data_IF_989937834914
#
_entry.id   IF_989937834914
#
_cell.length_a   1.000
_cell.length_b   1.000
_cell.length_c   1.000
_cell.angle_alpha   90.00
_cell.angle_beta   90.00
_cell.angle_gamma   90.00
#
_symmetry.space_group_name_H-M   'P 1'
#
loop_
_entity.id
_entity.type
_entity.pdbx_description
1 polymer ?
#
# COMPACT_ATOMS: atom_id res chain seq x y z
N UNK A 1 39.67 25.98 51.20
CA UNK A 1 40.05 26.09 50.22
C UNK A 1 39.18 25.44 49.87
N UNK A 2 37.93 25.65 49.15
CA UNK A 2 36.26 24.53 49.03
C UNK A 2 36.91 24.52 47.04
N UNK A 3 37.49 23.65 46.32
CA UNK A 3 37.67 23.01 45.06
C UNK A 3 36.24 22.55 44.68
N UNK A 4 34.88 23.90 44.18
CA UNK A 4 33.22 23.13 43.57
C UNK A 4 34.13 22.68 41.53
N UNK A 5 34.47 21.59 42.11
CA UNK A 5 34.32 20.93 40.50
C UNK A 5 32.62 20.71 40.29
N UNK A 6 31.99 21.60 39.59
CA UNK A 6 31.02 21.50 38.72
C UNK A 6 30.85 20.67 37.49
N UNK A 7 30.17 19.57 38.02
CA UNK A 7 29.84 18.79 36.70
C UNK A 7 29.26 19.22 35.66
N UNK A 8 29.79 19.72 34.35
CA UNK A 8 29.11 19.50 33.57
C UNK A 8 28.22 18.36 33.18
N UNK A 9 26.76 18.89 31.95
CA UNK A 9 26.19 17.26 31.88
C UNK A 9 27.37 16.95 30.58
N UNK A 10 27.44 15.65 30.92
CA UNK A 10 28.27 14.86 30.09
C UNK A 10 28.00 15.29 28.18
N UNK A 11 28.62 15.09 27.35
CA UNK A 11 28.60 16.54 25.54
C UNK A 11 27.39 15.54 25.30
N UNK A 12 26.23 16.30 24.45
CA UNK A 12 25.45 16.08 23.82
C UNK A 12 25.76 15.08 22.16
N UNK A 13 26.87 14.64 22.35
CA UNK A 13 27.35 13.34 21.68
C UNK A 13 26.75 11.89 22.19
N UNK A 14 26.76 11.60 23.24
CA UNK A 14 26.63 10.22 23.52
C UNK A 14 25.36 9.61 23.27
N UNK A 15 23.96 10.03 22.71
CA UNK A 15 23.15 9.90 22.19
C UNK A 15 23.64 9.66 20.89
N UNK A 16 23.99 10.17 19.86
CA UNK A 16 24.54 9.94 18.74
C UNK A 16 25.41 8.39 18.60
N UNK A 17 26.56 8.16 19.65
CA UNK A 17 27.11 7.20 19.10
C UNK A 17 26.15 5.89 19.41
N UNK A 18 25.30 6.13 19.78
CA UNK A 18 24.21 4.53 19.66
C UNK A 18 23.71 4.78 18.30
N UNK A 19 23.65 5.43 16.92
CA UNK A 19 23.45 5.63 15.58
C UNK A 19 24.72 4.26 14.81
N UNK A 20 24.23 3.67 14.34
CA UNK A 20 25.21 2.41 13.68
C UNK A 20 25.40 1.32 14.63
N UNK A 21 25.58 1.53 16.00
CA UNK A 21 26.20 0.89 16.95
C UNK A 21 25.21 -0.47 17.39
N UNK A 22 24.04 -0.84 16.71
CA UNK A 22 23.36 -2.04 17.12
C UNK A 22 23.78 -3.36 17.18
N UNK A 23 23.59 -3.88 18.58
CA UNK A 23 24.03 -4.98 19.36
C UNK A 23 23.21 -6.49 18.02
N UNK A 24 22.67 -5.86 17.70
CA UNK A 24 21.34 -7.29 16.99
C UNK A 24 21.23 -6.36 15.58
N UNK A 25 21.20 -5.49 15.20
CA UNK A 25 20.92 -4.47 13.59
C UNK A 25 22.37 -4.63 12.91
N UNK A 26 22.35 -5.43 11.35
CA UNK A 26 23.38 -5.71 10.86
C UNK A 26 22.86 -5.03 9.63
N UNK A 27 21.89 -5.19 8.87
CA UNK A 27 21.31 -4.42 7.52
C UNK A 27 20.16 -3.78 7.93
N UNK A 28 19.86 -2.72 7.79
CA UNK A 28 18.38 -2.22 7.66
C UNK A 28 18.29 -2.79 6.57
N UNK A 29 18.48 -2.55 5.59
CA UNK A 29 18.00 -2.37 4.11
C UNK A 29 16.85 -3.36 4.44
N UNK A 30 16.92 -4.71 4.25
CA UNK A 30 15.58 -5.78 4.25
C UNK A 30 14.65 -5.56 5.18
N UNK A 31 14.26 -4.22 6.12
CA UNK A 31 13.41 -3.85 6.63
C UNK A 31 12.97 -2.88 5.87
N UNK A 32 13.21 -2.05 5.26
CA UNK A 32 12.43 -1.42 4.23
C UNK A 32 11.12 -2.17 3.48
N UNK A 33 10.21 -1.43 2.85
CA UNK A 33 8.68 -1.90 2.51
C UNK A 33 9.36 -1.89 0.96
N UNK A 34 10.18 -1.39 0.45
CA UNK A 34 10.54 -1.00 -1.06
C UNK A 34 11.72 -2.09 -1.01
N UNK A 35 12.11 -2.69 -0.14
CA UNK A 35 13.64 -3.50 -0.54
C UNK A 35 12.56 -4.98 -1.11
N UNK A 36 13.16 -5.31 -2.46
CA UNK A 36 12.85 -6.72 -2.58
C UNK A 36 13.67 -8.10 -1.79
N UNK A 37 13.34 -8.68 -1.72
CA UNK A 37 13.72 -9.88 -1.37
C UNK A 37 14.49 -10.71 -2.56
N UNK A 38 15.83 -11.49 -2.44
CA UNK A 38 16.14 -12.41 -2.74
C UNK A 38 15.06 -13.43 -3.58
N UNK A 39 14.21 -14.13 -2.40
CA UNK A 39 13.31 -14.64 -2.92
C UNK A 39 12.32 -14.44 -2.79
N UNK A 40 10.70 -14.77 -2.67
CA UNK A 40 9.61 -14.49 -2.57
C UNK A 40 9.08 -15.52 -0.88
N UNK A 41 8.61 -15.36 -0.29
CA UNK A 41 7.99 -16.66 0.35
C UNK A 41 6.71 -16.80 0.47
N UNK A 42 6.00 -17.53 0.68
CA UNK A 42 4.44 -18.02 0.71
C UNK A 42 3.54 -17.74 -0.35
N UNK A 43 4.24 -17.28 -1.42
CA UNK A 43 3.65 -17.39 -2.66
C UNK A 43 4.23 -18.03 -3.94
N UNK A 44 4.60 -19.41 -3.77
CA UNK A 44 5.26 -20.04 -4.80
C UNK A 44 3.62 -20.26 -6.00
N UNK A 45 2.86 -20.70 -5.35
CA UNK A 45 1.79 -21.36 -6.31
C UNK A 45 1.14 -19.99 -6.85
N UNK A 46 1.07 -18.81 -6.52
CA UNK A 46 0.90 -17.64 -7.42
C UNK A 46 1.82 -17.08 -8.38
N UNK A 47 3.58 -17.72 -7.95
CA UNK A 47 4.31 -17.45 -8.88
C UNK A 47 4.43 -18.33 -9.97
N UNK A 48 4.05 -19.81 -9.76
CA UNK A 48 3.69 -20.21 -10.46
C UNK A 48 2.33 -20.27 -11.91
N UNK A 49 1.45 -19.77 -11.43
CA UNK A 49 0.06 -19.10 -11.95
C UNK A 49 0.49 -17.96 -12.85
N UNK A 50 0.90 -17.09 -12.11
CA UNK A 50 1.77 -15.54 -13.60
C UNK A 50 3.03 -16.52 -14.01
N UNK A 51 3.27 -17.72 -14.07
CA UNK A 51 4.03 -18.06 -14.97
C UNK A 51 3.48 -18.92 -16.29
N UNK A 52 2.71 -19.23 -15.69
CA UNK A 52 1.71 -19.43 -16.69
C UNK A 52 0.71 -18.92 -17.63
N UNK A 53 0.57 -17.92 -16.93
CA UNK A 53 -0.10 -16.84 -17.77
C UNK A 53 1.13 -16.01 -19.28
N UNK A 54 2.39 -15.98 -18.47
CA UNK A 54 3.57 -15.60 -19.02
C UNK A 54 3.99 -16.41 -20.43
N UNK A 55 3.56 -17.88 -20.27
CA UNK A 55 4.31 -18.82 -20.90
C UNK A 55 4.78 -18.68 -22.41
N UNK A 56 4.12 -18.22 -23.02
CA UNK A 56 4.35 -17.57 -24.63
C UNK A 56 4.92 -16.42 -24.66
N UNK A 57 5.54 -15.61 -23.53
CA UNK A 57 6.12 -14.40 -23.57
C UNK A 57 7.78 -14.79 -24.70
N UNK A 58 8.88 -16.02 -24.26
CA UNK A 58 9.61 -15.91 -25.20
C UNK A 58 9.07 -16.83 -26.43
N UNK A 59 8.20 -16.45 -27.03
CA UNK A 59 7.69 -16.60 -28.53
C UNK A 59 8.07 -15.28 -29.40
N UNK A 60 8.88 -14.69 -30.21
CA UNK A 60 8.92 -13.19 -30.98
C UNK A 60 7.77 -13.59 -31.60
N UNK A 61 6.72 -11.69 -31.18
CA UNK A 61 5.63 -11.48 -31.62
C UNK A 61 4.80 -11.79 -30.61
N UNK A 62 5.16 -12.64 -29.82
CA UNK A 62 3.84 -12.22 -28.47
C UNK A 62 4.13 -11.80 -27.18
N UNK A 63 2.72 -11.01 -26.94
CA UNK A 63 2.67 -10.17 -25.51
C UNK A 63 1.74 -10.92 -24.46
N UNK A 64 1.98 -10.99 -23.24
CA UNK A 64 1.29 -11.69 -22.34
C UNK A 64 0.82 -10.56 -21.50
N UNK A 65 -0.41 -10.52 -20.67
CA UNK A 65 -1.15 -9.59 -20.24
C UNK A 65 -1.35 -10.68 -18.61
N UNK A 66 -1.11 -9.63 -17.35
CA UNK A 66 -2.07 -10.27 -15.95
C UNK A 66 -2.43 -8.93 -15.50
N UNK A 67 -3.46 -9.39 -14.82
CA UNK A 67 -4.27 -8.25 -13.85
C UNK A 67 -3.96 -9.10 -12.06
N UNK A 68 -3.14 -8.34 -11.19
CA UNK A 68 -2.70 -8.62 -9.94
C UNK A 68 -3.69 -8.01 -9.14
N UNK A 69 -4.62 -8.32 -8.43
CA UNK A 69 -5.71 -8.00 -6.95
C UNK A 69 -4.94 -8.39 -5.73
N UNK A 70 -5.65 -7.47 -4.71
CA UNK A 70 -5.54 -8.13 -3.39
C UNK A 70 -5.23 -6.95 -1.98
N UNK A 71 -5.46 -7.23 -1.29
CA UNK A 71 -5.43 -6.01 -0.03
C UNK A 71 -4.01 -5.79 -0.13
N UNK A 72 -3.86 -4.81 0.65
CA UNK A 72 -2.64 -3.80 1.04
C UNK A 72 -1.83 -5.01 2.11
N UNK A 73 -0.59 -4.76 1.46
CA UNK A 73 0.75 -5.45 2.16
C UNK A 73 0.52 -6.97 1.72
N UNK A 74 -0.42 -7.42 0.84
CA UNK A 74 -0.84 -9.20 0.12
C UNK A 74 0.50 -9.27 -0.47
N UNK A 75 1.87 -8.58 -0.81
CA UNK A 75 2.50 -8.50 -1.87
C UNK A 75 2.84 -8.52 -3.06
N UNK A 76 1.63 -7.89 -3.67
CA UNK A 76 1.21 -7.95 -5.00
C UNK A 76 2.61 -7.17 -6.18
N UNK A 77 2.87 -6.11 -5.21
CA UNK A 77 4.22 -5.29 -5.79
C UNK A 77 5.66 -6.42 -5.88
N UNK A 78 5.91 -6.97 -4.71
CA UNK A 78 7.03 -7.59 -4.44
C UNK A 78 7.04 -8.51 -5.36
N UNK A 79 5.81 -9.88 -5.86
CA UNK A 79 5.64 -10.98 -6.22
C UNK A 79 5.71 -10.19 -7.79
N UNK A 80 5.56 -9.04 -8.56
CA UNK A 80 5.26 -8.93 -10.09
C UNK A 80 6.98 -8.34 -10.34
N UNK A 81 7.75 -7.60 -9.28
CA UNK A 81 8.76 -7.55 -9.61
C UNK A 81 10.14 -8.43 -9.19
N UNK A 82 9.63 -9.34 -8.62
CA UNK A 82 10.40 -10.64 -8.47
C UNK A 82 10.37 -11.55 -9.86
N UNK A 83 9.10 -11.40 -10.10
CA UNK A 83 8.52 -11.98 -10.95
C UNK A 83 9.24 -11.70 -12.32
N UNK A 84 8.94 -10.70 -12.55
CA UNK A 84 10.16 -9.29 -13.92
C UNK A 84 11.25 -10.17 -13.79
N UNK A 85 12.24 -9.99 -12.75
CA UNK A 85 13.92 -9.83 -12.46
C UNK A 85 14.19 -11.72 -12.94
N UNK A 86 13.19 -12.29 -12.86
CA UNK A 86 13.73 -13.66 -12.50
C UNK A 86 13.12 -14.17 -14.22
N UNK A 87 11.92 -13.65 -14.77
CA UNK A 87 11.88 -13.76 -16.41
C UNK A 87 13.06 -13.57 -16.83
N UNK A 88 13.26 -11.96 -16.78
CA UNK A 88 14.56 -11.18 -17.92
C UNK A 88 15.86 -12.39 -17.29
N UNK A 89 16.16 -12.78 -16.51
CA UNK A 89 17.15 -13.34 -15.90
C UNK A 89 16.97 -14.95 -16.74
N UNK A 90 16.22 -15.45 -16.44
CA UNK A 90 15.20 -16.68 -17.86
C UNK A 90 15.63 -17.00 -18.69
N UNK A 91 15.13 -15.56 -19.33
CA UNK A 91 14.93 -15.58 -21.16
C UNK A 91 16.15 -14.74 -21.80
N UNK A 92 16.77 -14.21 -21.04
CA UNK A 92 18.40 -13.15 -21.43
C UNK A 92 18.97 -13.96 -22.56
N UNK A 93 18.93 -15.63 -23.15
CA UNK A 93 19.56 -16.08 -23.80
C UNK A 93 18.45 -16.15 -24.81
N UNK A 94 17.20 -15.82 -25.01
CA UNK A 94 16.30 -16.52 -26.09
C UNK A 94 15.68 -14.70 -26.47
N UNK A 95 15.33 -14.13 -25.36
CA UNK A 95 15.00 -12.41 -25.86
C UNK A 95 15.15 -11.63 -25.21
N UNK A 96 15.30 -10.94 -25.67
CA UNK A 96 15.87 -9.66 -24.62
C UNK A 96 14.26 -8.85 -23.73
N UNK A 97 14.48 -8.39 -22.57
CA UNK A 97 12.92 -8.42 -21.92
C UNK A 97 13.89 -7.20 -21.07
N UNK A 98 13.04 -6.12 -21.21
CA UNK A 98 13.16 -4.60 -20.59
C UNK A 98 12.20 -4.88 -19.55
N UNK A 99 12.38 -4.59 -18.11
CA UNK A 99 11.31 -4.35 -17.21
C UNK A 99 11.42 -2.98 -17.06
N UNK A 100 9.93 -2.43 -16.73
CA UNK A 100 9.73 -1.37 -16.31
C UNK A 100 8.86 -0.82 -15.22
N UNK A 101 9.16 -0.76 -14.09
CA UNK A 101 7.83 -0.63 -13.00
C UNK A 101 7.08 0.69 -12.50
N UNK A 102 6.01 1.10 -12.61
CA UNK A 102 5.63 2.63 -12.44
C UNK A 102 4.77 2.43 -11.68
N UNK A 103 4.74 3.24 -10.61
CA UNK A 103 3.79 3.54 -9.19
C UNK A 103 3.06 4.55 -9.57
N UNK A 104 1.51 4.50 -9.97
CA UNK A 104 0.56 5.29 -10.54
C UNK A 104 0.29 6.18 -9.31
N UNK A 105 0.59 5.75 -8.36
CA UNK A 105 0.41 6.37 -6.59
C UNK A 105 1.46 7.83 -7.01
N UNK A 106 2.99 7.64 -7.45
CA UNK A 106 3.80 8.97 -7.63
C UNK A 106 3.53 9.46 -8.84
N UNK A 107 2.37 9.08 -10.01
CA UNK A 107 2.46 9.16 -11.31
C UNK A 107 1.09 8.96 -11.85
N UNK A 108 0.32 10.04 -11.12
CA UNK A 108 -1.13 9.57 -11.69
C UNK A 108 -2.10 9.95 -12.21
N UNK A 109 -1.28 10.37 -13.70
CA UNK A 109 -1.69 11.31 -14.90
C UNK A 109 -1.11 10.75 -15.80
N UNK A 110 -1.48 10.14 -17.05
CA UNK A 110 -1.32 9.35 -18.60
C UNK A 110 0.40 10.25 -18.66
N UNK A 111 0.58 11.52 -18.81
CA UNK A 111 1.58 12.18 -19.16
C UNK A 111 2.52 11.67 -18.42
N UNK A 112 2.46 11.28 -16.88
CA UNK A 112 3.43 11.40 -15.80
C UNK A 112 3.88 9.71 -15.94
N UNK A 113 2.68 8.94 -16.15
CA UNK A 113 3.02 7.36 -16.93
C UNK A 113 3.70 7.09 -17.73
N UNK A 114 3.66 7.33 -19.11
CA UNK A 114 4.20 8.04 -19.86
C UNK A 114 5.82 8.54 -19.87
N UNK A 115 6.01 9.20 -19.38
CA UNK A 115 7.35 10.38 -18.97
C UNK A 115 8.00 9.15 -18.11
N UNK A 116 7.53 8.84 -17.34
CA UNK A 116 8.45 7.71 -16.36
C UNK A 116 8.67 6.21 -17.09
N UNK A 117 7.71 5.78 -18.21
CA UNK A 117 8.05 4.73 -18.68
C UNK A 117 9.75 5.32 -19.91
N UNK A 118 9.09 6.35 -20.89
CA UNK A 118 10.23 7.20 -21.56
C UNK A 118 11.59 7.09 -20.89
N UNK A 119 11.87 7.87 -19.86
CA UNK A 119 12.79 7.74 -18.89
C UNK A 119 13.62 6.82 -18.54
N UNK A 120 13.12 5.26 -18.23
CA UNK A 120 13.39 4.40 -17.74
C UNK A 120 13.82 3.89 -19.26
N UNK A 121 13.58 3.62 -20.80
CA UNK A 121 14.23 3.33 -21.46
C UNK A 121 15.30 4.36 -21.78
N UNK A 122 15.13 5.30 -21.62
CA UNK A 122 16.37 6.31 -22.46
C UNK A 122 16.10 7.10 -21.43
N UNK A 123 17.29 7.63 -20.58
CA UNK A 123 18.07 8.30 -19.35
C UNK A 123 18.00 10.34 -20.00
N UNK A 124 18.24 10.21 -21.57
CA UNK A 124 18.30 11.50 -22.33
C UNK A 124 16.80 12.10 -22.63
N UNK A 125 15.75 11.06 -22.06
CA UNK A 125 14.52 11.62 -22.54
C UNK A 125 14.37 12.86 -22.31
N UNK A 126 13.67 13.77 -23.04
CA UNK A 126 13.21 15.67 -22.45
C UNK A 126 12.33 15.36 -21.13
N UNK A 127 12.07 15.75 -19.80
CA UNK A 127 10.99 15.53 -19.23
C UNK A 127 9.78 16.91 -19.59
N UNK A 128 9.79 17.54 -20.96
CA UNK A 128 8.59 18.68 -21.01
C UNK A 128 9.16 18.16 -22.88
N UNK A 129 7.78 18.91 -23.41
CA UNK A 129 7.90 19.40 -24.57
C UNK A 129 7.34 18.28 -25.85
N UNK A 130 7.03 17.66 -25.10
CA UNK A 130 5.77 15.83 -25.94
C UNK A 130 4.49 16.45 -25.77
N UNK A 131 3.84 15.52 -26.46
CA UNK A 131 3.00 15.04 -25.93
C UNK A 131 2.72 14.05 -25.42
N UNK A 132 1.59 13.15 -24.92
CA UNK A 132 1.26 11.52 -24.87
C UNK A 132 1.19 10.91 -25.98
N UNK A 133 0.95 11.33 -27.08
CA UNK A 133 0.95 10.64 -28.11
C UNK A 133 2.61 10.39 -28.76
N UNK A 134 2.73 11.74 -28.84
CA UNK A 134 4.51 11.61 -29.11
C UNK A 134 5.17 10.80 -28.71
N UNK A 135 5.10 11.24 -26.43
CA UNK A 135 5.96 10.02 -26.36
C UNK A 135 5.53 8.44 -26.21
N UNK A 136 4.42 8.16 -26.56
CA UNK A 136 3.55 6.75 -26.59
C UNK A 136 4.53 6.03 -27.94
N UNK A 137 4.87 7.09 -28.88
CA UNK A 137 5.17 6.82 -30.20
C UNK A 137 7.08 6.46 -30.12
N UNK A 138 6.99 7.38 -29.16
CA UNK A 138 8.74 7.79 -28.78
C UNK A 138 8.95 6.35 -28.25
N UNK A 139 8.62 5.86 -27.13
CA UNK A 139 8.71 4.39 -26.07
C UNK A 139 8.12 3.28 -27.37
N UNK A 140 7.78 3.43 -28.05
CA UNK A 140 7.00 2.41 -29.11
C UNK A 140 8.34 2.23 -30.22
N UNK A 141 8.98 3.19 -30.87
CA UNK A 141 9.60 2.95 -31.52
C UNK A 141 11.25 2.58 -30.50
N UNK A 142 11.50 3.33 -29.15
CA UNK A 142 12.78 2.87 -28.60
C UNK A 142 12.61 1.23 -28.45
N UNK A 143 11.54 1.08 -28.34
CA UNK A 143 11.40 -0.46 -28.04
C UNK A 143 11.70 -1.40 -29.21
N UNK A 144 11.64 -0.73 -30.31
CA UNK A 144 11.46 -1.55 -31.70
C UNK A 144 12.93 -1.56 -31.92
N UNK A 145 13.33 -0.36 -31.97
CA UNK A 145 14.81 -0.26 -32.65
C UNK A 145 15.60 -1.19 -32.09
N UNK A 146 15.84 -1.10 -30.54
CA UNK A 146 16.87 -1.68 -29.89
C UNK A 146 16.40 -3.49 -29.76
N UNK A 147 15.56 -4.07 -30.58
CA UNK A 147 14.74 -5.38 -30.63
C UNK A 147 14.63 -6.31 -29.42
N UNK A 148 13.92 -5.03 -28.44
CA UNK A 148 13.77 -5.58 -27.01
C UNK A 148 11.77 -5.89 -26.85
N UNK A 149 11.81 -7.00 -25.84
CA UNK A 149 10.44 -6.91 -25.58
C UNK A 149 10.80 -6.32 -23.62
N UNK A 150 9.11 -5.20 -24.08
CA UNK A 150 9.13 -4.40 -22.44
C UNK A 150 7.89 -5.01 -22.02
N UNK A 151 8.22 -5.20 -20.69
CA UNK A 151 7.63 -5.85 -19.70
C UNK A 151 7.46 -4.82 -18.55
N UNK A 152 6.03 -4.21 -18.91
CA UNK A 152 5.16 -3.17 -18.11
C UNK A 152 4.71 -3.48 -16.93
N UNK A 153 5.00 -3.05 -15.56
CA UNK A 153 4.65 -3.06 -14.48
C UNK A 153 3.78 -1.46 -13.99
N UNK A 154 2.13 -1.78 -14.31
CA UNK A 154 1.62 -0.48 -13.76
C UNK A 154 1.06 -0.73 -12.24
N UNK A 155 1.60 -0.46 -10.91
CA UNK A 155 1.38 -0.71 -9.89
C UNK A 155 0.40 0.32 -9.35
N UNK A 156 -0.22 0.23 -8.13
CA UNK A 156 -1.82 0.90 -7.24
C UNK A 156 -1.91 1.65 -8.98
N UNK A 157 -2.44 1.17 -10.05
CA UNK A 157 -3.15 1.68 -11.23
C UNK A 157 -4.46 2.39 -10.73
N UNK A 158 -5.45 1.56 -9.64
CA UNK A 158 -6.51 2.29 -9.32
C UNK A 158 -6.33 3.99 -8.97
N UNK A 159 -4.95 4.88 -9.07
CA UNK A 159 -4.82 6.02 -8.82
C UNK A 159 -4.77 6.64 -10.38
N UNK A 160 -4.47 6.08 -11.15
CA UNK A 160 -4.41 6.46 -12.41
C UNK A 160 -6.02 6.03 -13.25
N UNK A 161 -6.56 5.18 -13.08
CA UNK A 161 -8.19 5.09 -13.17
C UNK A 161 -8.79 6.07 -12.71
N UNK A 162 -8.62 6.60 -11.84
CA UNK A 162 -9.25 7.75 -11.07
C UNK A 162 -9.34 8.98 -11.13
N UNK A 163 -7.89 9.69 -11.78
CA UNK A 163 -7.69 10.75 -12.36
C UNK A 163 -7.69 10.98 -13.61
N UNK A 164 -7.83 9.94 -15.12
CA UNK A 164 -7.27 10.55 -15.88
C UNK A 164 -8.31 9.16 -16.62
N UNK A 165 -8.44 8.35 -15.94
CA UNK A 165 -9.44 7.10 -16.68
C UNK A 165 -8.72 5.68 -17.48
N UNK A 166 -9.44 4.97 -17.92
CA UNK A 166 -8.85 3.93 -18.60
C UNK A 166 -8.18 4.17 -20.10
N UNK A 167 -8.05 4.92 -20.44
CA UNK A 167 -6.93 5.76 -21.80
C UNK A 167 -6.23 5.02 -22.11
N UNK A 168 -5.51 5.49 -21.19
CA UNK A 168 -4.05 4.65 -21.54
C UNK A 168 -3.65 2.87 -21.24
N UNK A 169 -4.89 2.47 -20.79
CA UNK A 169 -4.57 1.05 -20.23
C UNK A 169 -4.90 0.42 -21.80
N UNK A 170 -5.90 1.33 -22.45
CA UNK A 170 -6.90 0.65 -23.36
C UNK A 170 -5.73 1.08 -24.74
N UNK A 171 -4.68 2.06 -25.00
CA UNK A 171 -3.77 2.58 -25.44
C UNK A 171 -2.43 1.61 -25.64
N UNK A 172 -2.24 0.90 -24.72
CA UNK A 172 -0.89 -0.39 -24.39
C UNK A 172 -1.65 -1.55 -24.63
N UNK A 173 -2.54 -1.64 -24.07
CA UNK A 173 -3.06 -2.99 -24.85
C UNK A 173 -2.97 -3.35 -26.36
N UNK A 174 -3.86 -1.89 -27.12
CA UNK A 174 -3.55 -2.01 -28.71
C UNK A 174 -2.39 -1.76 -29.35
N UNK A 175 -1.10 -1.19 -28.78
CA UNK A 175 -0.31 -0.76 -29.14
C UNK A 175 0.94 -1.35 -30.36
N UNK A 176 0.16 -2.53 -30.16
CA UNK A 176 1.19 -3.80 -31.39
C UNK A 176 0.01 -3.75 -32.72
N UNK A 177 -1.13 -3.04 -32.70
CA UNK A 177 -2.60 -3.14 -33.30
C UNK A 177 -1.79 -2.71 -35.19
N UNK A 178 -2.79 -3.55 -35.89
CA UNK A 178 -2.10 -3.04 -37.38
C UNK A 178 -1.02 -2.68 -37.74
N UNK A 179 -0.36 -3.58 -37.01
CA UNK A 179 1.13 -3.73 -37.72
C UNK A 179 1.89 -5.30 -38.17
N UNK A 180 2.86 -5.30 -38.77
CA UNK A 180 3.62 -6.87 -39.19
C UNK A 180 4.31 -7.43 -38.26
N UNK A 181 4.61 -5.89 -37.30
CA UNK A 181 5.26 -6.54 -35.70
C UNK A 181 4.76 -6.58 -34.46
N UNK A 182 4.33 -7.52 -34.03
CA UNK A 182 3.57 -7.55 -32.55
C UNK A 182 4.29 -7.64 -31.69
N UNK A 183 3.91 -8.03 -30.26
CA UNK A 183 4.36 -8.19 -29.20
C UNK A 183 5.58 -7.93 -28.44
N UNK A 184 5.67 -5.97 -28.65
CA UNK A 184 6.53 -5.34 -28.10
C UNK A 184 6.23 -5.21 -26.78
N UNK A 185 5.25 -5.25 -26.38
CA UNK A 185 4.85 -4.75 -24.63
C UNK A 185 3.95 -5.62 -23.97
N UNK A 186 4.53 -6.56 -23.12
CA UNK A 186 3.72 -7.21 -21.93
C UNK A 186 3.18 -6.26 -21.05
N UNK A 187 1.86 -6.92 -20.12
CA UNK A 187 1.54 -5.64 -19.20
C UNK A 187 0.81 -6.61 -18.29
N UNK A 188 1.84 -6.29 -16.68
CA UNK A 188 0.86 -6.44 -15.85
C UNK A 188 0.31 -5.38 -15.07
N UNK A 189 -0.86 -5.35 -14.53
CA UNK A 189 -1.41 -4.43 -13.62
C UNK A 189 -1.39 -4.57 -12.14
N UNK A 190 -1.54 -3.73 -11.06
CA UNK A 190 -1.60 -4.53 -9.77
C UNK A 190 -2.55 -2.72 -8.92
N UNK A 191 -3.65 -4.02 -8.58
CA UNK A 191 -4.70 -3.01 -8.04
C UNK A 191 -5.21 -3.93 -6.65
N UNK A 192 -6.11 -2.94 -5.94
CA UNK A 192 -7.15 -3.45 -4.65
C UNK A 192 -8.14 -3.62 -5.31
N UNK A 193 -8.90 -5.00 -5.00
CA UNK A 193 -10.17 -5.80 -5.18
C UNK A 193 -10.95 -5.11 -6.46
N UNK A 194 -11.15 -3.76 -6.21
CA UNK A 194 -12.38 -3.40 -6.91
C UNK A 194 -12.07 -2.48 -8.07
N UNK A 195 -10.57 -2.31 -9.18
CA UNK A 195 -10.66 -2.00 -10.19
C UNK A 195 -11.31 -2.61 -11.68
N UNK A 196 -11.41 -4.56 -11.21
CA UNK A 196 -11.86 -4.42 -12.52
C UNK A 196 -13.28 -4.02 -12.45
N UNK A 197 -14.13 -3.71 -11.40
CA UNK A 197 -15.28 -3.00 -11.62
C UNK A 197 -15.47 -1.61 -12.82
N UNK A 198 -14.59 -1.21 -12.70
CA UNK A 198 -14.08 0.41 -13.45
C UNK A 198 -13.81 0.10 -14.33
N UNK A 199 -13.37 -1.17 -15.08
CA UNK A 199 -12.61 -1.12 -16.67
C UNK A 199 -13.90 -1.23 -17.43
N UNK A 200 -13.68 -0.91 -18.70
CA UNK A 200 -14.90 -1.15 -19.47
C UNK A 200 -14.81 -2.53 -20.27
N UNK A 201 -15.57 -3.33 -20.65
CA UNK A 201 -15.55 -4.56 -20.76
C UNK A 201 -14.22 -5.44 -22.11
N UNK A 202 -14.44 -3.74 -23.07
CA UNK A 202 -13.53 -3.97 -24.30
C UNK A 202 -11.78 -3.90 -23.10
N UNK A 203 -11.50 -3.45 -22.34
CA UNK A 203 -10.47 -3.39 -21.66
C UNK A 203 -10.63 -4.55 -20.78
N UNK A 204 -10.97 -5.26 -20.07
CA UNK A 204 -11.09 -6.86 -19.52
C UNK A 204 -11.17 -7.76 -20.21
N UNK A 205 -11.90 -7.92 -21.30
CA UNK A 205 -11.69 -8.97 -22.50
C UNK A 205 -10.03 -8.76 -22.64
N UNK A 206 -9.36 -8.15 -23.32
CA UNK A 206 -8.37 -8.08 -23.69
C UNK A 206 -7.45 -8.30 -22.86
N UNK A 207 -7.20 -7.96 -21.44
CA UNK A 207 -6.76 -8.69 -20.33
C UNK A 207 -6.81 -10.60 -20.09
N UNK A 208 -8.15 -10.93 -20.81
CA UNK A 208 -8.56 -11.86 -20.69
C UNK A 208 -9.18 -12.48 -19.04
N UNK A 209 -10.23 -13.10 -19.16
CA UNK A 209 -10.67 -13.87 -17.84
C UNK A 209 -9.81 -14.41 -16.97
N UNK A 210 -8.71 -15.46 -17.60
CA UNK A 210 -8.12 -16.70 -16.85
C UNK A 210 -7.10 -16.24 -16.26
N UNK A 211 -6.76 -14.42 -16.76
CA UNK A 211 -5.11 -13.93 -16.36
C UNK A 211 -5.72 -12.95 -15.27
N UNK A 212 -6.11 -13.18 -14.57
CA UNK A 212 -6.26 -12.50 -13.05
C UNK A 212 -6.14 -13.49 -12.16
N UNK A 213 -5.05 -12.61 -11.15
CA UNK A 213 -4.62 -13.46 -10.14
C UNK A 213 -5.18 -12.43 -8.61
N UNK A 214 -5.94 -13.15 -7.95
CA UNK A 214 -5.77 -12.68 -6.86
C UNK A 214 -5.65 -13.11 -5.76
N UNK A 215 -4.55 -12.09 -4.83
CA UNK A 215 -3.57 -12.86 -3.53
C UNK A 215 -4.50 -11.89 -2.62
N UNK A 216 -4.69 -13.64 -1.92
CA UNK A 216 -5.35 -13.57 -0.41
C UNK A 216 -4.41 -12.96 0.43
N UNK A 217 -4.76 -12.13 1.77
CA UNK A 217 -4.27 -12.17 2.77
C UNK A 217 -3.07 -13.19 3.44
N UNK A 218 -2.05 -12.45 3.82
CA UNK A 218 -1.12 -13.91 4.27
C UNK A 218 -1.87 -14.43 5.83
N UNK A 219 -1.75 -15.17 6.12
CA UNK A 219 -1.85 -16.43 7.03
C UNK A 219 -0.23 -16.36 8.04
N UNK A 220 -0.86 -16.86 9.81
CA UNK A 220 0.22 -16.99 10.56
C UNK A 220 1.46 -17.58 9.84
N UNK A 221 1.31 -18.65 9.28
CA UNK A 221 2.33 -19.75 9.30
C UNK A 221 3.24 -18.54 8.32
N UNK A 222 3.03 -17.78 6.73
CA UNK A 222 3.64 -17.28 6.14
C UNK A 222 4.12 -16.34 6.47
N UNK A 223 3.10 -15.37 7.53
CA UNK A 223 3.87 -14.25 7.79
C UNK A 223 5.40 -14.42 8.87
N UNK A 224 5.08 -15.84 9.85
CA UNK A 224 5.94 -16.16 10.81
C UNK A 224 7.29 -16.61 9.54
N UNK A 225 7.12 -16.81 8.60
CA UNK A 225 8.18 -17.37 7.03
C UNK A 225 8.68 -16.24 6.35
N UNK A 226 7.94 -15.36 6.40
CA UNK A 226 8.80 -13.38 6.39
C UNK A 226 9.34 -13.09 7.30
N UNK A 227 8.96 -13.05 8.15
CA UNK A 227 9.43 -12.10 9.46
C UNK A 227 11.36 -12.89 9.85
N UNK A 228 10.71 -14.62 9.22
CA UNK A 228 11.89 -15.31 9.67
C UNK A 228 13.15 -14.96 8.73
N UNK A 229 12.79 -14.90 7.35
CA UNK A 229 13.69 -14.45 6.16
C UNK A 229 14.11 -13.05 6.70
N UNK A 230 13.24 -11.82 7.58
CA UNK A 230 13.81 -10.52 6.88
C UNK A 230 14.50 -10.76 8.44
N UNK A 231 14.39 -11.34 9.69
CA UNK A 231 15.42 -11.07 10.74
C UNK A 231 16.68 -12.13 10.42
N UNK A 232 16.52 -13.32 9.57
CA UNK A 232 17.81 -13.40 9.30
C UNK A 232 18.69 -13.09 7.86
N UNK A 233 18.42 -11.51 7.51
CA UNK A 233 18.50 -11.10 6.87
C UNK A 233 19.44 -9.46 7.05
N UNK A 234 18.47 -9.21 8.11
CA UNK A 234 18.52 -7.45 9.04
C UNK A 234 19.32 -8.11 10.18
N UNK A 235 19.61 -8.87 11.19
CA UNK A 235 20.07 -9.61 12.32
C UNK A 235 21.13 -10.34 12.52
N UNK A 236 21.34 -10.64 13.49
CA UNK A 236 22.38 -11.29 13.97
C UNK A 236 22.22 -12.70 14.12
N UNK A 237 22.83 -14.16 13.84
CA UNK A 237 21.94 -15.11 13.16
C UNK A 237 21.74 -15.91 14.49
N UNK A 238 21.76 -15.28 15.73
CA UNK A 238 21.25 -16.09 17.13
C UNK A 238 20.10 -14.70 17.48
N UNK A 239 19.88 -13.82 17.16
CA UNK A 239 18.91 -12.91 17.61
C UNK A 239 17.70 -13.30 17.93
N UNK A 240 16.86 -14.04 17.25
CA UNK A 240 15.31 -14.05 17.15
C UNK A 240 15.78 -15.85 17.41
N UNK A 241 14.68 -16.28 18.64
CA UNK A 241 14.24 -18.06 18.28
C UNK A 241 13.36 -17.80 17.78
N UNK A 242 12.82 -19.19 17.51
CA UNK A 242 11.77 -20.10 16.36
C UNK A 242 10.51 -19.02 17.20
N UNK A 243 10.38 -19.02 18.45
CA UNK A 243 9.12 -19.02 19.09
C UNK A 243 8.91 -17.46 19.06
N UNK A 244 9.66 -16.45 19.22
CA UNK A 244 9.34 -15.19 18.94
C UNK A 244 9.01 -14.87 17.82
N UNK A 245 9.33 -15.24 16.35
CA UNK A 245 9.31 -15.15 14.66
C UNK A 245 7.83 -15.94 14.46
N UNK A 246 7.18 -16.82 15.83
CA UNK A 246 6.04 -17.46 15.09
C UNK A 246 4.97 -16.36 16.05
N UNK A 247 5.65 -15.65 17.38
CA UNK A 247 4.35 -14.77 18.38
C UNK A 247 4.46 -13.43 16.73
N UNK A 248 5.59 -13.49 16.33
CA UNK A 248 5.60 -12.23 15.50
C UNK A 248 4.19 -12.51 14.28
N UNK A 249 4.60 -13.54 13.80
CA UNK A 249 3.59 -14.00 12.49
C UNK A 249 1.75 -14.32 12.90
N UNK A 250 1.91 -14.93 14.42
CA UNK A 250 0.91 -14.96 15.11
C UNK A 250 -0.29 -13.48 14.96
N UNK A 251 1.11 -12.33 15.79
CA UNK A 251 0.45 -11.08 15.98
C UNK A 251 0.21 -10.36 14.66
N UNK A 252 0.83 -10.71 13.55
CA UNK A 252 0.62 -9.68 12.09
C UNK A 252 -0.92 -10.21 11.59
N UNK A 253 -1.16 -11.95 11.92
CA UNK A 253 -1.73 -12.49 11.00
C UNK A 253 -3.56 -12.06 10.95
N UNK A 254 -4.08 -11.17 11.80
CA UNK A 254 -5.51 -10.69 11.97
C UNK A 254 -5.64 -9.92 10.56
N UNK A 255 -4.35 -8.73 10.44
CA UNK A 255 -4.12 -8.09 9.42
C UNK A 255 -3.78 -8.44 7.91
N UNK A 256 -3.28 -9.80 8.08
CA UNK A 256 -2.98 -10.49 7.01
C UNK A 256 -2.03 -9.94 6.35
N UNK A 257 -1.17 -8.79 6.47
CA UNK A 257 -0.51 -7.49 6.00
C UNK A 257 1.46 -7.83 6.12
N UNK A 258 2.25 -8.64 5.50
CA UNK A 258 3.53 -8.67 5.98
C UNK A 258 4.22 -7.22 6.12
N UNK A 259 3.82 -6.30 6.00
CA UNK A 259 3.78 -5.16 6.17
C UNK A 259 4.52 -5.24 7.71
N UNK A 260 3.29 -5.33 8.41
CA UNK A 260 2.81 -5.60 10.02
C UNK A 260 4.09 -6.87 10.46
N UNK A 261 4.25 -7.87 9.76
CA UNK A 261 5.29 -8.57 10.45
C UNK A 261 6.59 -7.82 10.13
N UNK A 262 6.95 -7.03 9.75
CA UNK A 262 8.51 -6.33 8.98
C UNK A 262 8.46 -5.33 10.10
N UNK A 263 7.39 -4.69 10.31
CA UNK A 263 7.62 -3.84 11.32
C UNK A 263 7.68 -4.23 12.93
N UNK A 264 7.11 -5.63 12.81
CA UNK A 264 7.71 -6.18 14.24
C UNK A 264 8.73 -6.88 14.60
N UNK A 265 9.15 -7.21 13.37
CA UNK A 265 11.03 -7.26 13.42
C UNK A 265 11.98 -6.08 13.48
N UNK A 266 11.52 -5.21 13.46
CA UNK A 266 12.59 -3.97 13.09
C UNK A 266 12.02 -3.40 15.09
N UNK A 267 11.07 -3.03 15.54
CA UNK A 267 10.90 -3.06 16.53
C UNK A 267 11.40 -3.63 17.98
N UNK A 268 11.03 -4.74 17.15
CA UNK A 268 11.58 -5.85 18.35
C UNK A 268 13.27 -5.74 18.64
N UNK A 269 13.81 -5.89 17.45
CA UNK A 269 15.19 -5.42 17.65
C UNK A 269 15.30 -4.06 18.17
N UNK A 270 14.84 -2.91 18.01
CA UNK A 270 15.14 -1.70 18.39
C UNK A 270 14.97 -1.80 20.16
N UNK A 271 13.88 -2.45 20.81
CA UNK A 271 13.63 -2.52 21.98
C UNK A 271 14.39 -3.12 22.62
N UNK A 272 14.78 -4.77 22.17
CA UNK A 272 15.87 -5.24 22.43
C UNK A 272 17.03 -4.88 22.78
N UNK A 273 17.64 -3.83 21.81
CA UNK A 273 18.75 -2.72 21.85
C UNK A 273 18.70 -1.81 22.97
N UNK A 274 17.77 -1.35 23.01
CA UNK A 274 17.13 -0.43 24.43
C UNK A 274 17.53 -0.91 25.55
N UNK A 275 16.93 -2.08 25.63
CA UNK A 275 17.33 -3.16 27.00
C UNK A 275 18.49 -3.19 27.26
N UNK A 276 19.66 -3.18 25.98
CA UNK A 276 20.89 -3.55 25.68
C UNK A 276 21.20 -5.11 26.21
N UNK A 277 20.46 -6.00 25.08
CA UNK A 277 20.45 -7.67 24.96
C UNK A 277 20.76 -7.01 23.53
N UNK A 278 21.34 -8.47 23.17
CA UNK A 278 22.05 -8.90 22.02
C UNK A 278 21.00 -9.85 21.18
N UNK A 279 19.90 -10.79 21.89
CA UNK A 279 18.91 -11.13 21.13
C UNK A 279 17.65 -10.75 21.81
N UNK A 280 16.63 -10.61 21.07
CA UNK A 280 15.31 -10.51 21.18
C UNK A 280 14.57 -11.74 21.75
N UNK A 281 13.84 -11.03 23.11
CA UNK A 281 12.97 -11.42 23.97
C UNK A 281 11.40 -11.74 23.53
N UNK A 282 10.47 -12.67 23.99
CA UNK A 282 9.04 -12.20 23.60
C UNK A 282 8.39 -11.36 24.38
N UNK A 283 8.97 -10.64 25.12
CA UNK A 283 8.20 -9.15 25.94
C UNK A 283 8.76 -8.12 24.82
N UNK A 284 9.85 -8.39 24.10
CA UNK A 284 10.18 -7.09 22.91
C UNK A 284 9.06 -7.28 22.02
N UNK A 285 8.25 -8.41 21.52
CA UNK A 285 7.32 -8.22 20.61
C UNK A 285 5.85 -8.00 21.41
N UNK A 286 5.91 -6.73 21.58
CA UNK A 286 4.55 -5.39 22.17
C UNK A 286 3.35 -6.02 21.79
N UNK A 287 2.65 -6.51 22.60
CA UNK A 287 0.82 -7.06 22.50
C UNK A 287 0.59 -5.55 21.90
N UNK A 288 0.59 -4.29 22.27
CA UNK A 288 0.24 -3.00 22.14
C UNK A 288 0.29 -2.51 20.42
N UNK A 289 1.34 -2.81 20.26
CA UNK A 289 1.48 -2.58 18.51
C UNK A 289 0.76 -3.55 17.82
N UNK A 290 1.02 -4.78 18.57
CA UNK A 290 -0.36 -6.27 17.79
C UNK A 290 -1.38 -5.63 17.95
N UNK A 291 -1.94 -5.22 18.88
CA UNK A 291 -3.13 -4.82 19.47
C UNK A 291 -3.81 -3.43 18.28
N UNK A 292 -2.53 -2.62 18.16
CA UNK A 292 -2.90 -1.36 16.94
C UNK A 292 -2.96 -1.75 15.71
N UNK A 293 -2.01 -2.62 15.34
CA UNK A 293 -2.12 -3.43 14.26
C UNK A 293 -3.55 -4.36 13.90
N UNK A 294 -4.18 -5.40 14.90
CA UNK A 294 -5.32 -6.03 15.11
C UNK A 294 -6.35 -4.79 14.79
N UNK A 295 -6.49 -3.31 15.24
CA UNK A 295 -7.40 -2.82 15.67
C UNK A 295 -8.01 -1.92 14.10
N UNK A 296 -6.99 -2.09 13.61
CA UNK A 296 -6.91 -1.40 12.10
C UNK A 296 -6.38 0.03 12.41
N UNK A 297 -5.92 0.52 13.67
CA UNK A 297 -5.23 1.27 13.95
C UNK A 297 -4.43 2.03 12.93
N UNK A 298 -4.45 2.36 12.51
CA UNK A 298 -3.40 3.11 11.06
C UNK A 298 -3.88 4.80 11.88
N UNK A 299 -4.28 4.95 13.14
CA UNK A 299 -5.04 6.42 13.24
C UNK A 299 -3.53 6.91 14.38
N UNK A 300 -3.40 7.76 12.89
CA UNK A 300 -2.05 9.35 13.52
C UNK A 300 -2.62 10.08 14.42
N UNK A 301 -2.65 10.07 15.65
CA UNK A 301 -3.61 10.72 16.38
C UNK A 301 -3.61 12.41 16.05
N UNK A 302 -2.29 12.65 15.54
CA UNK A 302 -2.42 13.70 14.47
C UNK A 302 -3.39 14.44 13.81
N UNK A 303 -4.21 13.05 13.09
CA UNK A 303 -4.94 13.82 12.37
C UNK A 303 -6.28 14.37 12.22
N UNK A 304 -6.68 14.20 13.97
CA UNK A 304 -7.41 15.33 14.16
C UNK A 304 -7.31 16.82 14.88
N UNK A 305 -5.90 17.03 14.62
CA UNK A 305 -5.56 18.05 14.78
C UNK A 305 -5.72 18.82 13.40
N UNK A 306 -5.41 17.85 12.44
CA UNK A 306 -5.47 18.52 10.68
C UNK A 306 -7.28 18.69 10.45
N UNK A 307 -8.27 18.42 11.57
CA UNK A 307 -9.75 18.36 11.18
C UNK A 307 -10.32 19.69 11.49
N UNK A 308 -10.96 20.81 10.35
CA UNK A 308 -11.47 21.60 11.31
C UNK A 308 -12.73 21.11 12.22
N UNK A 309 -13.26 22.37 12.67
CA UNK A 309 -14.26 21.82 13.98
C UNK A 309 -15.61 21.66 13.75
N UNK A 310 -15.82 21.87 12.28
CA UNK A 310 -17.14 20.95 11.91
C UNK A 310 -16.68 19.97 11.31
N UNK A 311 -15.70 19.36 10.85
CA UNK A 311 -15.44 17.91 10.56
C UNK A 311 -15.23 16.87 12.02
N UNK A 312 -14.37 17.94 12.92
CA UNK A 312 -14.48 16.96 14.70
C UNK A 312 -15.79 16.17 15.26
N UNK A 313 -16.89 17.84 15.01
CA UNK A 313 -18.18 18.02 15.21
C UNK A 313 -19.07 16.77 14.70
N UNK A 314 -18.62 16.51 13.73
CA UNK A 314 -19.28 15.47 12.42
C UNK A 314 -18.71 13.94 12.53
N UNK A 315 -17.35 13.86 13.18
CA UNK A 315 -16.87 12.98 13.45
C UNK A 315 -16.96 12.29 14.76
N UNK A 316 -17.28 13.30 15.81
CA UNK A 316 -17.82 13.25 17.25
C UNK A 316 -18.85 12.62 17.14
N UNK A 317 -20.39 13.30 16.44
CA UNK A 317 -21.44 12.68 16.42
C UNK A 317 -21.37 10.85 15.55
N UNK A 318 -20.65 10.78 14.74
CA UNK A 318 -20.19 9.58 14.35
C UNK A 318 -20.02 8.33 15.53
N UNK A 319 -18.85 8.90 16.25
CA UNK A 319 -18.13 7.98 17.77
C UNK A 319 -19.30 7.35 18.13
N UNK A 320 -19.54 9.02 19.37
CA UNK A 320 -20.76 8.77 20.17
C UNK A 320 -21.92 7.69 19.74
N UNK A 321 -22.75 7.33 18.39
CA UNK A 321 -23.49 6.73 17.68
C UNK A 321 -22.96 5.36 17.30
N UNK A 322 -21.98 5.07 16.91
CA UNK A 322 -21.31 3.50 16.58
C UNK A 322 -20.62 2.91 17.87
N UNK A 323 -20.83 3.45 19.33
CA UNK A 323 -20.43 2.97 20.60
C UNK A 323 -21.44 2.07 21.16
N UNK A 324 -22.83 2.24 20.15
CA UNK A 324 -24.21 1.47 20.95
C UNK A 324 -24.77 0.64 19.46
N UNK A 325 -24.10 1.19 18.25
CA UNK A 325 -24.38 0.68 17.10
C UNK A 325 -23.65 0.41 16.14
N UNK A 326 -23.34 -1.00 15.25
CA UNK A 326 -22.73 -1.30 14.69
C UNK A 326 -22.41 -0.54 12.95
N UNK A 327 -23.66 0.70 12.76
CA UNK A 327 -23.66 1.21 11.90
C UNK A 327 -24.70 2.46 11.83
N UNK A 328 -24.01 3.82 11.28
CA UNK A 328 -25.39 4.85 10.98
C UNK A 328 -25.45 4.99 10.03
N UNK A 329 -26.39 5.87 9.42
CA UNK A 329 -27.34 5.97 8.42
C UNK A 329 -26.57 7.49 8.14
N UNK A 330 -26.32 8.22 7.00
CA UNK A 330 -26.18 9.88 6.83
C UNK A 330 -26.89 10.61 7.35
N UNK A 331 -28.16 10.17 7.16
CA UNK A 331 -29.41 11.06 7.73
C UNK A 331 -29.34 11.21 9.08
N UNK A 332 -28.95 9.70 10.06
CA UNK A 332 -28.82 10.52 11.63
C UNK A 332 -27.61 10.95 11.65
N UNK A 333 -26.76 10.91 11.24
CA UNK A 333 -25.08 11.17 11.35
C UNK A 333 -25.52 12.53 11.43
N UNK A 334 -26.24 13.12 10.25
CA UNK A 334 -26.42 14.78 10.00
C UNK A 334 -27.77 15.10 11.44
N UNK A 335 -28.28 14.35 11.99
CA UNK A 335 -29.21 15.33 12.82
C UNK A 335 -28.61 15.31 14.40
N UNK A 336 -27.52 14.19 14.49
CA UNK A 336 -26.58 14.17 15.73
C UNK A 336 -25.83 14.90 15.69
N UNK A 337 -25.12 15.68 14.42
CA UNK A 337 -24.30 16.91 13.87
C UNK A 337 -24.81 17.90 14.76
N UNK A 338 -25.91 17.94 14.38
CA UNK A 338 -26.80 18.89 14.95
C UNK A 338 -26.59 19.42 16.26
N UNK A 339 -27.18 18.29 16.99
CA UNK A 339 -26.89 18.50 18.24
C UNK A 339 -25.83 18.48 18.98
N UNK A 340 -24.44 18.01 18.23
CA UNK A 340 -23.42 18.17 18.71
C UNK A 340 -22.92 19.84 18.33
N UNK A 341 -23.63 20.10 17.54
CA UNK A 341 -23.13 22.12 16.85
C UNK A 341 -23.97 22.87 18.19
N UNK A 342 -25.01 22.31 18.49
CA UNK A 342 -25.62 23.30 19.65
C UNK A 342 -24.95 22.87 21.07
N UNK A 343 -24.79 21.57 21.60
CA UNK A 343 -23.91 21.22 22.48
C UNK A 343 -22.44 22.25 22.71
N UNK A 344 -21.59 22.48 21.58
CA UNK A 344 -20.60 23.67 21.48
C UNK A 344 -20.93 24.71 20.82
N UNK A 345 -22.10 25.36 21.01
CA UNK A 345 -22.72 26.66 20.68
C UNK A 345 -22.22 27.05 18.84
N UNK A 346 -22.28 26.30 17.93
CA UNK A 346 -21.59 26.58 16.79
C UNK A 346 -22.77 26.39 15.94
N UNK A 347 -22.61 27.31 15.09
CA UNK A 347 -24.02 26.71 14.33
C UNK A 347 -23.27 25.71 13.03
N UNK A 348 -24.67 25.02 12.82
CA UNK A 348 -24.44 24.21 11.99
C UNK A 348 -24.56 24.26 10.40
N UNK A 349 -23.44 23.61 9.52
CA UNK A 349 -23.35 24.15 8.02
C UNK A 349 -24.78 23.30 7.22
N UNK A 350 -24.78 23.99 6.17
CA UNK A 350 -25.33 23.76 5.71
C UNK A 350 -25.66 22.07 4.24
N UNK A 351 -26.62 21.61 3.98
CA UNK A 351 -26.40 20.25 3.66
C UNK A 351 -25.57 19.96 2.68
N UNK A 352 -24.83 20.64 1.77
CA UNK A 352 -23.83 20.74 1.09
C UNK A 352 -22.32 20.46 1.47
N UNK A 353 -22.46 21.46 2.52
CA UNK A 353 -20.90 21.76 3.27
C UNK A 353 -20.99 20.27 4.23
N UNK A 354 -22.03 19.26 4.70
CA UNK A 354 -21.69 18.81 5.58
C UNK A 354 -21.58 17.71 4.57
N UNK A 355 -21.98 16.82 3.62
CA UNK A 355 -21.70 16.12 2.22
C UNK A 355 -20.21 16.12 1.88
N UNK A 356 -19.88 17.51 2.03
CA UNK A 356 -18.15 17.70 1.63
C UNK A 356 -17.15 17.21 2.65
N UNK A 357 -17.94 17.31 4.32
CA UNK A 357 -17.19 16.91 5.30
C UNK A 357 -17.37 15.59 5.18
N UNK A 358 -18.10 15.10 5.52
CA UNK A 358 -18.57 13.71 5.27
C UNK A 358 -17.18 12.87 4.56
N UNK A 359 -17.53 13.15 3.17
CA UNK A 359 -16.61 12.66 2.04
C UNK A 359 -15.11 13.23 2.71
N UNK A 360 -14.50 14.14 3.11
CA UNK A 360 -13.44 14.69 3.83
C UNK A 360 -12.77 13.44 4.61
N UNK A 361 -13.71 13.24 5.72
CA UNK A 361 -13.32 11.96 6.80
C UNK A 361 -13.21 10.73 5.70
N UNK A 362 -14.05 10.40 5.12
CA UNK A 362 -13.52 9.27 4.08
C UNK A 362 -12.35 9.23 3.40
N UNK A 363 -11.66 10.33 2.85
CA UNK A 363 -11.17 9.98 1.99
C UNK A 363 -9.78 10.00 3.16
N UNK A 364 -10.04 10.78 4.14
CA UNK A 364 -8.65 10.52 4.98
C UNK A 364 -8.65 9.29 5.76
N UNK A 365 -9.53 8.05 5.45
CA UNK A 365 -9.60 6.76 6.36
C UNK A 365 -10.06 6.63 7.82
N UNK A 366 -10.88 8.07 8.30
CA UNK A 366 -11.33 8.03 9.07
C UNK A 366 -12.99 7.20 9.47
N UNK A 367 -13.40 7.20 8.37
CA UNK A 367 -15.19 6.51 8.21
C UNK A 367 -14.85 5.65 6.98
N UNK A 368 -15.54 4.84 6.88
CA UNK A 368 -16.30 4.42 5.41
C UNK A 368 -17.15 4.00 5.42
N UNK A 369 -17.93 4.29 4.19
CA UNK A 369 -19.74 4.50 3.57
C UNK A 369 -19.93 3.77 2.65
N UNK A 370 -21.14 2.86 2.67
CA UNK A 370 -21.77 2.07 1.69
C UNK A 370 -22.97 2.27 1.12
N UNK A 371 -22.97 2.65 0.27
CA UNK A 371 -24.80 2.84 -0.56
C UNK A 371 -25.43 1.06 -0.07
N UNK A 372 -26.64 2.05 0.88
CA UNK A 372 -27.59 0.80 0.79
C UNK A 372 -29.30 1.16 1.20
N UNK A 373 -30.24 0.54 0.97
CA UNK A 373 -32.01 0.75 1.08
C UNK A 373 -31.49 1.20 2.48
N UNK A 374 -32.38 2.44 2.57
CA UNK A 374 -32.72 2.52 3.91
C UNK A 374 -33.88 1.74 4.95
N UNK A 375 -33.30 1.64 5.91
CA UNK A 375 -33.98 1.06 6.71
C UNK A 375 -35.46 1.16 7.13
N UNK A 376 -35.70 2.58 7.05
CA UNK A 376 -36.92 3.24 7.28
C UNK A 376 -37.34 4.10 5.63
N UNK A 377 -38.60 4.18 5.05
CA UNK A 377 -38.74 4.64 3.80
C UNK A 377 -37.87 4.20 2.37
N UNK A 378 -38.64 4.96 1.34
CA UNK A 378 -38.22 4.85 0.06
C UNK A 378 -37.26 5.61 -0.20
N UNK A 379 -35.64 4.97 -0.74
CA UNK A 379 -35.07 5.66 -0.97
C UNK A 379 -33.51 4.77 -0.65
N UNK A 380 -32.45 5.69 -1.42
CA UNK A 380 -30.82 5.16 -1.09
C UNK A 380 -30.16 6.04 -0.03
N UNK A 381 -29.48 5.40 0.78
CA UNK A 381 -28.68 5.94 2.22
C UNK A 381 -27.53 5.49 2.18
N UNK A 382 -26.94 6.36 2.57
CA UNK A 382 -25.16 5.77 3.25
C UNK A 382 -25.08 5.53 4.47
N UNK A 383 -25.03 3.88 4.41
CA UNK A 383 -24.54 3.02 5.99
C UNK A 383 -23.06 3.67 6.19
N UNK A 384 -22.77 4.43 7.04
CA UNK A 384 -21.40 4.93 7.83
C UNK A 384 -20.69 4.00 8.79
N UNK A 385 -20.01 3.29 8.52
CA UNK A 385 -19.38 2.10 9.85
C UNK A 385 -18.01 3.67 9.66
N UNK A 386 -17.09 2.78 11.47
CA UNK A 386 -15.42 3.11 11.49
C UNK A 386 -15.24 1.40 12.07
N UNK A 387 -13.71 1.32 11.87
CA UNK A 387 -12.72 0.39 12.77
C UNK A 387 -13.47 0.18 14.34
N UNK A 388 -13.52 -1.04 14.48
CA UNK A 388 -14.55 -1.21 16.02
C UNK A 388 -13.75 -0.41 17.59
N UNK A 389 -12.51 -0.61 16.85
CA UNK A 389 -11.29 0.18 18.46
C UNK A 389 -11.36 1.64 18.04
N UNK A 390 -12.00 2.33 17.48
CA UNK A 390 -11.61 4.24 16.91
C UNK A 390 -13.14 4.91 18.04
N UNK A 391 -14.23 4.21 17.68
CA UNK A 391 -15.09 5.30 18.39
C UNK A 391 -14.62 6.18 19.92
N UNK A 392 -14.06 5.07 20.65
CA UNK A 392 -13.95 5.68 21.98
C UNK A 392 -13.18 6.25 22.39
N UNK A 393 -11.71 5.65 21.86
CA UNK A 393 -10.42 6.98 22.13
C UNK A 393 -10.89 8.59 21.10
N UNK A 394 -11.71 8.03 20.03
CA UNK A 394 -11.45 9.17 18.94
C UNK A 394 -12.57 10.05 19.48
N UNK A 395 -13.86 9.68 20.47
CA UNK A 395 -14.48 10.86 21.68
C UNK A 395 -13.84 11.82 22.41
N UNK A 396 -13.02 11.01 23.29
CA UNK A 396 -12.13 11.16 24.32
C UNK A 396 -11.42 12.29 23.49
N UNK A 397 -10.39 12.37 22.57
CA UNK A 397 -9.74 13.18 21.88
C UNK A 397 -10.42 14.50 21.03
N UNK A 398 -11.08 14.13 20.75
CA UNK A 398 -12.48 15.13 20.23
C UNK A 398 -12.92 15.68 20.79
N UNK A 399 -13.51 15.43 21.76
CA UNK A 399 -13.92 16.33 23.19
C UNK A 399 -12.93 17.02 23.91
N UNK A 400 -11.68 16.88 23.97
CA UNK A 400 -10.52 17.60 24.48
C UNK A 400 -10.05 19.03 23.25
N UNK A 401 -10.26 18.86 21.83
CA UNK A 401 -9.86 19.17 21.09
C UNK A 401 -10.78 20.39 20.01
N UNK A 402 -12.17 20.05 20.50
CA UNK A 402 -13.37 21.09 20.94
C UNK A 402 -13.34 21.92 21.76
#
# INVERSE_FOLDING_TARGET
>A
MFKNSQLWPRSMSDYLDRIGAGLILVDAAPLSYDWIPPSIVGREDEQKELATMFASIGTPGMSCRAVITGNVGSGKTVLSRTFADDLTRHLSSVRSIQSVHVNCRNHPTTSQVLQRIATSLDDRHPERGFSASEVLQGIRRNVRTRNQHMLLILDEVDHLLRKDGADLLYQLLRIDEGRDESGTISLIIISQEEVLDQLEGAIISRFGLSNHLALKPYNAKQLTVIASQRAALCANPRAFSEEVLTLIGEAASDSGDARVAIELVEDSIRRAEMDGLDIVEQRHVQDDEVRRAKRGERFEPSIVDELNDHEKMILLAICRRLRRDPEVTSGDVSKLYQVVCEEYSVKPRGNTTFWKHLKSLENRGLIDSKTGTASVGRGRTQHITMPQALPGQLEERLEKAL
#
